data_IF_228654122770
#
_entry.id   IF_228654122770
#
_cell.length_a   1.000
_cell.length_b   1.000
_cell.length_c   1.000
_cell.angle_alpha   90.00
_cell.angle_beta   90.00
_cell.angle_gamma   90.00
#
_symmetry.space_group_name_H-M   'P 1'
#
loop_
_entity.id
_entity.type
_entity.pdbx_description
1 polymer ?
#
# COMPACT_ATOMS: atom_id res chain seq x y z
N UNK A 1 -8.07 19.04 -6.55
CA UNK A 1 -7.90 19.25 -8.38
C UNK A 1 -9.44 19.36 -8.68
N UNK A 2 -10.09 20.43 -9.58
CA UNK A 2 -11.25 20.37 -10.11
C UNK A 2 -12.08 19.40 -10.88
N UNK A 3 -12.94 19.05 -10.87
CA UNK A 3 -13.48 18.18 -11.35
C UNK A 3 -13.43 18.00 -13.28
N UNK A 4 -13.25 17.41 -13.69
CA UNK A 4 -12.92 17.71 -15.32
C UNK A 4 -14.30 18.09 -16.04
N UNK A 5 -15.42 17.40 -15.82
CA UNK A 5 -16.50 17.75 -15.81
C UNK A 5 -16.69 19.50 -15.01
N UNK A 6 -17.95 20.24 -15.76
CA UNK A 6 -18.11 21.63 -15.13
C UNK A 6 -19.20 21.03 -14.40
N UNK A 7 -19.40 21.88 -12.92
CA UNK A 7 -21.12 21.86 -12.13
C UNK A 7 -22.36 21.90 -13.63
N UNK A 8 -23.06 20.52 -13.63
CA UNK A 8 -23.93 20.45 -13.77
C UNK A 8 -23.80 19.96 -15.98
N UNK A 9 -22.42 19.43 -15.64
CA UNK A 9 -22.34 18.80 -17.06
C UNK A 9 -22.34 17.16 -16.36
N UNK A 10 -22.81 15.86 -17.49
CA UNK A 10 -23.25 14.65 -17.28
C UNK A 10 -21.94 13.79 -17.51
N UNK A 11 -21.21 13.59 -16.36
CA UNK A 11 -19.80 12.66 -16.29
C UNK A 11 -20.08 12.05 -17.55
N UNK A 12 -19.65 11.59 -18.16
CA UNK A 12 -19.35 10.63 -19.21
C UNK A 12 -17.98 9.77 -19.08
N UNK A 13 -18.43 8.37 -19.44
CA UNK A 13 -17.14 7.23 -19.05
C UNK A 13 -15.83 8.29 -20.04
N UNK A 14 -15.42 8.90 -21.11
CA UNK A 14 -14.25 9.31 -21.48
C UNK A 14 -13.98 10.47 -20.43
N UNK A 15 -14.56 11.37 -20.10
CA UNK A 15 -13.87 12.48 -18.85
C UNK A 15 -13.79 11.84 -17.39
N UNK A 16 -14.20 10.21 -17.28
CA UNK A 16 -14.21 10.19 -16.13
C UNK A 16 -12.67 9.01 -16.46
N UNK A 17 -12.15 8.30 -17.32
CA UNK A 17 -11.29 8.08 -17.75
C UNK A 17 -9.77 8.80 -18.62
N UNK A 18 -10.17 9.89 -18.55
CA UNK A 18 -8.90 11.14 -18.70
C UNK A 18 -8.80 11.61 -17.48
N UNK A 19 -9.48 11.47 -16.30
CA UNK A 19 -9.21 12.28 -15.06
C UNK A 19 -7.78 11.73 -14.89
N UNK A 20 -6.83 12.73 -14.22
CA UNK A 20 -5.63 12.85 -13.71
C UNK A 20 -5.54 12.09 -12.19
N UNK A 21 -4.87 11.34 -11.63
CA UNK A 21 -4.60 10.69 -10.82
C UNK A 21 -4.93 11.44 -9.61
N UNK A 22 -6.07 10.59 -8.37
CA UNK A 22 -6.24 11.14 -7.27
C UNK A 22 -6.25 10.45 -5.95
N UNK A 23 -6.11 10.73 -5.00
CA UNK A 23 -6.04 9.88 -3.76
C UNK A 23 -7.52 9.46 -3.64
N UNK A 24 -7.84 8.02 -3.08
CA UNK A 24 -8.98 7.70 -2.60
C UNK A 24 -8.86 7.42 -1.63
N UNK A 25 -7.60 6.89 -0.91
CA UNK A 25 -7.58 6.75 0.54
C UNK A 25 -5.53 7.22 0.60
N UNK A 26 -5.80 8.13 1.86
CA UNK A 26 -4.33 8.15 2.96
C UNK A 26 -4.33 8.19 3.92
N UNK A 27 -4.05 6.44 4.38
CA UNK A 27 -3.91 5.76 5.70
C UNK A 27 -2.40 6.14 6.13
N UNK A 28 -2.43 6.63 7.22
CA UNK A 28 -0.56 6.97 7.81
C UNK A 28 -0.99 6.11 9.47
N UNK A 29 0.12 6.04 9.72
CA UNK A 29 1.04 5.82 11.15
C UNK A 29 1.62 6.57 11.76
N UNK A 30 1.21 6.96 12.97
CA UNK A 30 2.09 8.54 13.44
C UNK A 30 2.99 8.32 14.38
N UNK A 31 3.19 7.00 15.19
CA UNK A 31 3.84 6.47 16.40
C UNK A 31 4.06 4.94 15.79
N UNK A 32 5.45 4.94 16.47
CA UNK A 32 6.33 3.44 15.77
C UNK A 32 5.11 2.20 16.17
N UNK A 33 5.41 1.40 15.35
CA UNK A 33 4.50 0.21 15.62
C UNK A 33 5.15 -0.36 16.92
N UNK A 34 4.38 -1.39 17.94
CA UNK A 34 5.46 -2.21 19.02
C UNK A 34 6.82 -2.64 18.22
N UNK A 35 7.87 -2.74 18.93
CA UNK A 35 8.73 -3.88 18.70
C UNK A 35 9.06 -5.33 19.20
N UNK A 36 8.23 -5.76 19.01
CA UNK A 36 7.81 -7.05 19.61
C UNK A 36 8.82 -7.80 18.18
N UNK A 37 9.27 -8.82 18.29
CA UNK A 37 9.74 -9.88 17.07
C UNK A 37 9.07 -10.33 16.81
N UNK A 38 9.17 -10.17 14.97
CA UNK A 38 8.65 -10.34 14.15
C UNK A 38 9.08 -11.52 13.50
N UNK A 39 8.40 -12.80 14.01
CA UNK A 39 8.74 -14.13 13.92
C UNK A 39 7.71 -14.43 12.65
N UNK A 40 6.53 -13.99 12.51
CA UNK A 40 5.32 -14.23 11.68
C UNK A 40 5.05 -12.59 10.82
N UNK A 41 4.49 -12.82 10.04
CA UNK A 41 3.70 -11.60 9.26
C UNK A 41 2.57 -10.76 10.03
N UNK A 42 3.22 -9.53 10.59
CA UNK A 42 1.92 -9.15 11.01
C UNK A 42 1.89 -7.55 10.30
N UNK A 43 0.24 -7.01 10.38
CA UNK A 43 -0.22 -5.95 10.15
C UNK A 43 0.71 -4.78 10.44
N UNK A 44 1.16 -3.28 10.22
CA UNK A 44 1.46 -2.71 10.40
C UNK A 44 0.66 -1.15 10.24
N UNK A 45 -0.01 -1.34 9.51
CA UNK A 45 -1.13 -0.86 9.40
C UNK A 45 -2.86 -1.07 8.45
N UNK A 46 -3.62 -0.20 9.21
CA UNK A 46 -5.07 -1.11 8.01
C UNK A 46 -5.71 0.12 7.77
N UNK A 47 -6.08 0.39 6.32
CA UNK A 47 -6.46 1.71 5.76
C UNK A 47 -8.02 1.21 6.48
N UNK A 48 -9.29 1.76 6.07
CA UNK A 48 -10.26 2.37 6.02
C UNK A 48 -11.05 1.16 5.49
N UNK A 49 -12.49 0.64 5.11
CA UNK A 49 -12.54 0.17 3.68
C UNK A 49 -13.00 0.59 2.77
N UNK A 50 -12.09 0.63 1.09
CA UNK A 50 -12.20 1.31 0.35
C UNK A 50 -13.06 0.80 -0.78
N UNK A 51 -13.60 1.34 -1.11
CA UNK A 51 -14.55 1.08 -2.48
C UNK A 51 -13.56 1.13 -3.29
N UNK A 52 -13.05 0.23 -4.38
CA UNK A 52 -12.78 -0.48 -5.61
C UNK A 52 -13.37 -0.79 -6.74
N UNK A 53 -13.51 0.37 -7.54
CA UNK A 53 -15.03 0.76 -8.78
C UNK A 53 -14.28 -0.51 -9.70
N UNK A 54 -15.17 -1.59 -10.30
CA UNK A 54 -15.22 -1.71 -11.49
C UNK A 54 -14.31 -1.43 -12.79
N UNK A 55 -13.61 -1.76 -13.32
CA UNK A 55 -12.65 -1.33 -14.85
C UNK A 55 -12.24 -0.65 -14.39
N UNK A 56 -11.63 0.11 -12.84
CA UNK A 56 -11.01 1.05 -12.54
C UNK A 56 -9.46 0.41 -11.95
N UNK A 57 -8.13 0.90 -12.57
CA UNK A 57 -6.79 0.44 -11.78
C UNK A 57 -6.56 1.61 -10.81
N UNK A 58 -5.56 1.52 -9.73
CA UNK A 58 -5.47 1.45 -8.56
C UNK A 58 -3.82 1.60 -8.40
N UNK A 59 -3.45 3.02 -8.24
CA UNK A 59 -1.76 3.26 -7.83
C UNK A 59 -1.81 2.96 -6.53
N UNK A 60 -1.21 1.78 -5.41
CA UNK A 60 -0.70 2.22 -4.05
C UNK A 60 0.63 2.42 -4.30
N UNK A 61 0.75 3.16 -3.00
CA UNK A 61 2.03 3.93 -2.45
C UNK A 61 2.82 3.43 -0.98
N UNK A 62 3.22 2.63 -0.60
CA UNK A 62 3.70 2.78 0.54
C UNK A 62 5.05 2.82 0.82
N UNK A 63 5.24 3.83 2.32
CA UNK A 63 6.55 4.83 2.81
C UNK A 63 6.98 4.40 4.06
N UNK A 64 8.02 4.55 4.42
CA UNK A 64 8.06 4.68 5.84
C UNK A 64 9.70 4.65 5.85
N UNK A 65 10.05 4.09 7.26
CA UNK A 65 11.33 3.27 7.87
C UNK A 65 10.56 2.24 8.62
N UNK A 66 11.46 0.98 8.38
CA UNK A 66 11.97 -0.13 9.30
C UNK A 66 12.71 0.08 10.21
N UNK A 67 12.80 -0.32 11.31
CA UNK A 67 13.93 -0.46 12.48
C UNK A 67 14.02 -1.80 12.50
N UNK A 68 15.70 -2.52 12.29
CA UNK A 68 16.16 -3.95 12.82
C UNK A 68 16.76 -3.58 14.08
N UNK A 69 16.67 -4.44 15.00
CA UNK A 69 17.59 -4.35 15.92
C UNK A 69 18.75 -4.88 16.07
N UNK A 70 19.10 -6.10 15.09
CA UNK A 70 20.28 -6.95 14.98
C UNK A 70 20.53 -6.83 13.10
N UNK A 71 21.95 -7.20 12.93
CA UNK A 71 22.38 -7.26 11.81
C UNK A 71 21.76 -8.62 11.37
N UNK A 72 22.17 -9.06 9.71
CA UNK A 72 22.74 -10.12 9.29
C UNK A 72 20.80 -10.62 9.23
N UNK A 73 19.87 -9.62 8.69
CA UNK A 73 18.48 -10.20 9.26
C UNK A 73 18.11 -10.05 7.84
N UNK A 74 16.93 -10.51 7.55
CA UNK A 74 16.17 -10.08 6.03
C UNK A 74 14.73 -9.96 5.95
N UNK A 75 14.13 -8.76 5.80
CA UNK A 75 12.86 -8.66 6.31
C UNK A 75 12.14 -8.29 4.46
N UNK A 76 10.81 -8.32 4.95
CA UNK A 76 9.94 -8.04 3.45
C UNK A 76 8.95 -6.85 4.10
N UNK A 77 8.26 -5.84 3.05
CA UNK A 77 7.04 -5.59 3.28
C UNK A 77 5.90 -5.38 2.04
N UNK A 78 4.86 -5.93 2.51
CA UNK A 78 3.75 -6.19 1.66
C UNK A 78 2.69 -5.36 1.90
N UNK A 79 1.86 -5.17 0.91
CA UNK A 79 0.06 -5.05 1.32
C UNK A 79 -0.86 -5.99 0.41
N UNK A 80 -1.45 -6.45 1.31
CA UNK A 80 -2.48 -7.59 1.23
C UNK A 80 -3.85 -6.73 1.52
N UNK A 81 -4.69 -7.38 0.55
CA UNK A 81 -6.28 -7.63 0.75
C UNK A 81 -6.72 -7.99 2.20
N UNK A 82 -7.48 -6.74 2.75
CA UNK A 82 -7.73 -7.19 4.35
C UNK A 82 -7.16 -8.05 5.48
N UNK A 83 -6.12 -8.61 4.93
CA UNK A 83 -5.63 -9.50 6.69
C UNK A 83 -4.29 -9.91 5.85
N UNK A 84 -3.37 -10.57 7.16
CA UNK A 84 -2.19 -11.10 6.15
C UNK A 84 -2.13 -12.41 5.92
N UNK A 85 -3.28 -13.48 5.56
CA UNK A 85 -3.69 -14.20 4.71
C UNK A 85 -4.25 -13.56 3.39
N UNK A 86 -4.22 -12.54 3.02
CA UNK A 86 -5.37 -12.69 1.87
C UNK A 86 -4.48 -11.68 0.76
N UNK A 87 -4.68 -12.01 -0.40
CA UNK A 87 -4.29 -11.55 -1.44
C UNK A 87 -2.96 -10.84 -1.71
N UNK A 88 -2.05 -10.91 -2.15
CA UNK A 88 -0.58 -9.68 -1.97
C UNK A 88 -0.60 -9.22 -2.82
N UNK A 89 -0.79 -7.65 -3.17
CA UNK A 89 -0.79 -6.72 -4.26
C UNK A 89 0.48 -6.17 -4.38
N UNK A 90 1.21 -6.37 -3.22
CA UNK A 90 2.55 -5.57 -3.35
C UNK A 90 3.83 -6.74 -2.65
N UNK A 91 4.59 -7.55 -2.90
CA UNK A 91 5.59 -8.14 -1.92
C UNK A 91 6.98 -7.16 -2.72
N UNK A 92 7.81 -6.43 -1.52
CA UNK A 92 9.07 -6.10 -1.90
C UNK A 92 10.17 -7.12 -1.77
N UNK A 93 11.16 -6.39 -2.42
CA UNK A 93 12.67 -7.70 -2.25
C UNK A 93 12.97 -7.87 -1.00
N UNK A 94 13.80 -8.90 -0.91
CA UNK A 94 14.17 -8.91 0.45
C UNK A 94 15.31 -7.62 1.37
N UNK A 95 14.91 -7.09 2.08
CA UNK A 95 15.91 -5.68 2.73
C UNK A 95 16.59 -6.75 3.64
N UNK A 96 17.42 -6.64 3.48
CA UNK A 96 18.98 -7.16 3.98
C UNK A 96 19.53 -6.06 4.56
N UNK A 97 19.54 -6.49 6.32
CA UNK A 97 19.61 -5.36 6.91
C UNK A 97 21.47 -5.51 7.72
N UNK A 98 22.37 -5.01 6.78
CA UNK A 98 23.95 -4.64 7.69
C UNK A 98 24.04 -4.62 8.86
N UNK A 99 23.12 -3.75 9.17
CA UNK A 99 23.65 -3.10 10.42
C UNK A 99 22.36 -2.63 11.40
N UNK A 100 22.15 -2.48 13.06
CA UNK A 100 21.11 -2.17 13.15
C UNK A 100 20.94 -0.72 13.05
N UNK A 101 19.96 -0.40 12.27
CA UNK A 101 19.73 1.10 11.72
C UNK A 101 18.07 0.99 11.46
N UNK A 102 17.76 2.55 11.01
CA UNK A 102 16.36 2.16 10.11
C UNK A 102 16.67 2.62 8.61
N UNK A 103 15.81 2.19 7.85
CA UNK A 103 15.82 2.22 6.44
C UNK A 103 14.73 2.47 6.01
N UNK A 104 14.64 3.18 5.06
CA UNK A 104 13.75 4.19 4.03
C UNK A 104 13.22 3.16 3.25
N UNK A 105 11.77 2.76 3.20
CA UNK A 105 11.28 2.15 2.12
C UNK A 105 10.51 3.26 1.39
N UNK A 106 10.59 3.27 0.14
CA UNK A 106 9.27 3.93 -0.45
C UNK A 106 8.98 3.22 -1.84
N UNK A 107 8.08 2.53 -2.13
CA UNK A 107 7.45 1.38 -3.48
C UNK A 107 6.13 2.02 -3.59
N UNK A 108 5.65 1.91 -5.33
CA UNK A 108 4.59 1.80 -5.74
C UNK A 108 4.54 0.78 -6.95
N UNK A 109 3.18 0.28 -6.58
CA UNK A 109 2.93 -0.95 -7.54
C UNK A 109 1.45 0.13 -7.93
N UNK A 110 0.91 -0.82 -9.14
CA UNK A 110 -0.91 -0.57 -9.37
C UNK A 110 -1.09 -2.09 -9.66
N UNK A 111 -2.23 -1.91 -9.01
CA UNK A 111 -3.45 -2.99 -9.01
C UNK A 111 -4.58 -2.75 -9.49
N UNK A 112 -5.64 -3.60 -10.30
CA UNK A 112 -6.61 -3.14 -10.81
C UNK A 112 -8.18 -3.97 -10.49
N UNK A 113 -8.97 -3.42 -10.57
CA UNK A 113 -10.64 -4.08 -10.51
C UNK A 113 -11.16 -4.75 -11.85
N UNK A 114 -10.79 -5.83 -12.90
CA UNK A 114 -11.25 -5.97 -13.78
C UNK A 114 -12.49 -6.79 -13.62
N UNK A 115 -12.87 -6.70 -12.36
CA UNK A 115 -14.06 -7.47 -12.27
C UNK A 115 -16.05 -6.77 -12.51
N UNK A 116 -16.32 -7.54 -13.03
CA UNK A 116 -17.56 -6.86 -13.32
C UNK A 116 -18.73 -6.32 -12.18
N UNK A 117 -17.70 -5.87 -10.77
CA UNK A 117 -18.33 -5.37 -9.71
C UNK A 117 -17.30 -4.86 -9.21
N UNK A 118 -18.18 -3.78 -8.26
CA UNK A 118 -17.45 -3.11 -7.37
C UNK A 118 -16.60 -3.46 -6.11
N UNK A 119 -15.32 -3.48 -5.66
CA UNK A 119 -15.12 -4.41 -4.57
C UNK A 119 -14.91 -3.25 -3.15
N UNK A 120 -15.38 -3.75 -2.06
CA UNK A 120 -15.11 -3.02 -0.74
C UNK A 120 -14.40 -3.75 0.13
N UNK A 121 -13.17 -3.26 0.32
CA UNK A 121 -12.06 -4.07 1.28
C UNK A 121 -11.24 -3.48 1.72
N UNK A 122 -10.61 -3.43 2.63
CA UNK A 122 -9.60 -2.44 3.63
C UNK A 122 -8.18 -3.15 2.73
N UNK A 123 -7.56 -2.49 2.86
CA UNK A 123 -5.83 -3.17 2.81
C UNK A 123 -5.25 -2.82 3.85
N UNK A 124 -4.38 -3.81 4.14
CA UNK A 124 -2.92 -4.13 5.04
C UNK A 124 -1.61 -3.69 4.65
N UNK A 125 -1.54 -3.24 5.13
CA UNK A 125 0.63 -2.78 4.84
C UNK A 125 0.64 -4.03 6.31
N UNK A 126 1.87 -4.68 5.54
CA UNK A 126 2.36 -5.85 6.12
C UNK A 126 4.08 -5.85 6.65
N UNK A 127 4.68 -6.07 7.75
CA UNK A 127 6.06 -6.83 7.98
C UNK A 127 6.39 -8.13 8.11
N UNK A 128 7.69 -8.66 7.65
CA UNK A 128 7.72 -10.09 7.72
C UNK A 128 9.39 -10.05 8.28
N UNK A 129 9.98 -11.04 8.99
CA UNK A 129 11.12 -11.17 9.13
C UNK A 129 11.31 -13.02 8.48
N UNK A 130 11.99 -12.74 6.76
CA UNK A 130 11.96 -13.62 6.13
C UNK A 130 13.06 -14.59 6.73
N UNK A 131 14.07 -13.98 7.70
CA UNK A 131 15.48 -14.77 8.14
C UNK A 131 16.10 -14.32 9.06
N UNK A 132 16.87 -14.56 10.03
CA UNK A 132 17.29 -14.46 11.10
C UNK A 132 17.15 -13.94 12.36
N UNK A 133 17.50 -13.27 12.99
CA UNK A 133 16.92 -12.92 14.52
C UNK A 133 16.60 -11.57 14.79
N UNK A 134 16.37 -10.46 13.83
CA UNK A 134 16.39 -9.32 14.63
C UNK A 134 14.90 -9.02 14.50
N UNK A 135 14.63 -7.83 15.60
CA UNK A 135 12.78 -7.37 15.79
C UNK A 135 12.99 -6.49 14.41
N UNK A 136 11.90 -6.42 13.93
CA UNK A 136 11.43 -5.20 12.50
C UNK A 136 10.06 -4.66 13.05
N UNK A 137 9.80 -3.73 13.22
CA UNK A 137 8.90 -2.62 13.45
C UNK A 137 8.97 -1.51 12.43
N UNK A 138 7.94 -1.40 11.82
CA UNK A 138 7.67 0.08 11.21
C UNK A 138 7.73 1.15 12.32
N UNK A 139 8.54 2.47 11.86
CA UNK A 139 9.24 3.79 12.99
C UNK A 139 8.55 4.65 11.93
N UNK A 140 7.68 5.44 13.14
CA UNK A 140 7.19 6.33 12.66
C UNK A 140 6.68 7.69 13.42
N UNK A 141 7.02 8.49 13.08
CA UNK A 141 6.84 10.24 13.99
C UNK A 141 6.07 11.18 12.81
N UNK A 142 4.94 11.84 13.61
CA UNK A 142 4.11 12.62 12.89
C UNK A 142 4.62 13.97 11.63
N UNK A 143 5.66 14.41 12.03
CA UNK A 143 6.38 15.53 11.97
C UNK A 143 7.94 15.30 11.12
N UNK A 144 8.36 14.16 11.17
CA UNK A 144 9.71 13.68 10.67
C UNK A 144 9.64 12.71 9.45
N UNK A 145 8.81 11.56 9.93
CA UNK A 145 8.66 10.41 8.90
C UNK A 145 7.30 9.67 9.62
N UNK A 146 6.26 10.30 8.67
CA UNK A 146 5.07 9.25 8.59
C UNK A 146 4.97 7.75 8.28
N UNK A 147 4.55 6.97 8.24
CA UNK A 147 5.00 5.55 7.60
C UNK A 147 2.73 5.67 7.08
N UNK A 148 3.37 5.70 5.74
CA UNK A 148 1.72 5.40 5.30
C UNK A 148 1.70 4.87 4.09
N UNK A 149 0.50 4.30 3.74
CA UNK A 149 -0.76 3.33 2.35
C UNK A 149 -0.89 4.85 2.01
N UNK A 150 -0.87 5.35 0.83
CA UNK A 150 -1.99 6.13 -0.12
C UNK A 150 -1.86 5.23 -1.70
N UNK A 151 -3.45 5.17 -1.75
CA UNK A 151 -3.90 4.64 -2.69
C UNK A 151 -5.02 5.74 -3.43
N UNK A 152 -4.27 5.71 -4.98
CA UNK A 152 -4.91 6.36 -5.48
C UNK A 152 -5.80 5.59 -6.84
N UNK A 153 -6.75 6.55 -7.32
CA UNK A 153 -7.32 6.10 -8.84
C UNK A 153 -6.35 6.27 -9.81
N UNK A 154 -5.77 5.67 -10.46
CA UNK A 154 -5.10 5.64 -11.91
C UNK A 154 -5.44 5.40 -13.14
N UNK A 155 -6.76 5.74 -12.90
CA UNK A 155 -7.53 5.00 -14.43
C UNK A 155 -8.19 4.20 -14.90
N UNK A 156 -8.02 4.12 -16.18
CA UNK A 156 -9.17 2.38 -16.41
C UNK A 156 -8.26 1.14 -16.39
N UNK A 157 -8.35 0.27 -16.17
CA UNK A 157 -7.82 -0.94 -16.48
C UNK A 157 -7.15 -1.31 -17.73
N UNK A 158 -7.98 -1.29 -18.97
CA UNK A 158 -7.43 -1.20 -19.93
C UNK A 158 -6.19 -0.63 -20.58
N UNK A 159 -5.84 0.61 -19.35
CA UNK A 159 -4.31 0.96 -19.64
C UNK A 159 -3.00 0.39 -19.29
N UNK A 160 -3.56 -1.03 -18.25
CA UNK A 160 -2.73 -1.64 -17.23
C UNK A 160 -3.00 -3.09 -17.72
N UNK A 161 -2.96 -3.41 -18.52
CA UNK A 161 -3.71 -5.19 -19.03
C UNK A 161 -2.98 -6.10 -18.16
N UNK A 162 -1.28 -5.85 -17.36
CA UNK A 162 -0.57 -6.73 -17.13
C UNK A 162 -0.83 -6.46 -15.26
N UNK A 163 -1.56 -5.81 -14.89
CA UNK A 163 -0.95 -5.02 -13.29
C UNK A 163 -1.81 -6.45 -12.08
N UNK A 164 -1.28 -5.70 -11.00
CA UNK A 164 -1.88 -7.15 -10.48
C UNK A 164 -3.56 -7.19 -9.92
N UNK A 165 -4.03 -8.18 -10.31
CA UNK A 165 -5.69 -8.37 -10.10
C UNK A 165 -5.58 -8.53 -8.39
N UNK A 166 -6.63 -7.26 -8.06
CA UNK A 166 -7.75 -7.53 -6.82
C UNK A 166 -8.04 -8.37 -6.33
N UNK A 167 -9.13 -8.98 -7.28
CA UNK A 167 -10.07 -10.24 -7.95
C UNK A 167 -9.41 -11.70 -6.79
#
# INVERSE_FOLDING_TARGET
>A
MPDLALAGERLIASVENARAPFAVDYTCITTNTPASPVSAETVWVTTPTITFRAGRAYRLTIKGLITVSATGSEGRIRVRRATVTGTTLFDSFRISTPNAANYGFEFSNVFLNSGASDIAVALVGTIARDSGAANYHVSATPAASPAYLLTEDFGPVADFPAATSLT
#
